data_IF_802766186835
#
_entry.id   IF_802766186835
#
_cell.length_a   1.000
_cell.length_b   1.000
_cell.length_c   1.000
_cell.angle_alpha   90.00
_cell.angle_beta   90.00
_cell.angle_gamma   90.00
#
_symmetry.space_group_name_H-M   'P 1'
#
loop_
_entity.id
_entity.type
_entity.pdbx_description
1 polymer ?
#
# COMPACT_ATOMS: atom_id res chain seq x y z
N UNK A 1 9.25 -27.83 -78.88
CA UNK A 1 8.34 -28.10 -78.03
C UNK A 1 9.09 -29.04 -76.44
N UNK A 2 9.92 -27.93 -76.08
CA UNK A 2 10.69 -28.69 -75.54
C UNK A 2 10.29 -28.21 -73.74
N UNK A 3 9.84 -29.98 -72.78
CA UNK A 3 9.30 -29.22 -71.76
C UNK A 3 10.46 -29.39 -70.53
N UNK A 4 10.61 -28.07 -70.21
CA UNK A 4 11.82 -27.93 -68.70
C UNK A 4 10.76 -28.30 -67.74
N UNK A 5 11.11 -29.56 -67.19
CA UNK A 5 11.20 -29.85 -65.57
C UNK A 5 11.71 -29.41 -64.55
N UNK A 6 11.35 -27.91 -63.71
CA UNK A 6 11.38 -27.69 -62.33
C UNK A 6 12.04 -29.16 -61.43
N UNK A 7 12.62 -29.03 -61.13
CA UNK A 7 13.23 -30.33 -60.16
C UNK A 7 12.89 -29.90 -58.82
N UNK A 8 12.23 -30.39 -58.24
CA UNK A 8 12.31 -29.77 -56.78
C UNK A 8 12.85 -30.27 -56.06
N UNK A 9 14.21 -29.66 -55.38
CA UNK A 9 15.10 -30.00 -54.19
C UNK A 9 14.51 -30.17 -53.34
N UNK A 10 14.48 -31.68 -52.78
CA UNK A 10 14.12 -32.04 -51.49
C UNK A 10 15.62 -32.33 -50.45
N UNK A 11 15.13 -31.24 -49.93
CA UNK A 11 16.36 -30.98 -48.78
C UNK A 11 15.97 -32.59 -47.82
N UNK A 12 17.14 -32.97 -47.39
CA UNK A 12 16.72 -34.06 -46.47
C UNK A 12 16.53 -33.86 -45.57
N UNK A 13 15.26 -35.17 -44.71
CA UNK A 13 14.97 -34.76 -43.50
C UNK A 13 15.60 -34.55 -42.08
N UNK A 14 17.12 -34.82 -42.06
CA UNK A 14 17.97 -34.41 -41.23
C UNK A 14 17.82 -32.64 -41.20
N UNK A 15 18.12 -31.99 -42.47
CA UNK A 15 18.57 -30.54 -42.67
C UNK A 15 16.89 -29.68 -42.51
N UNK A 16 15.54 -30.49 -42.60
CA UNK A 16 14.62 -29.90 -42.62
C UNK A 16 14.62 -29.85 -41.16
N UNK A 17 14.46 -30.79 -40.23
CA UNK A 17 14.66 -30.74 -38.55
C UNK A 17 15.52 -29.35 -37.91
N UNK A 18 16.57 -29.21 -38.90
CA UNK A 18 18.49 -28.69 -37.88
C UNK A 18 17.50 -27.13 -38.17
N UNK A 19 16.58 -27.03 -39.44
CA UNK A 19 16.27 -25.76 -39.98
C UNK A 19 15.11 -25.42 -38.70
N UNK A 20 14.05 -26.25 -38.39
CA UNK A 20 12.79 -26.22 -38.07
C UNK A 20 13.14 -25.81 -36.36
N UNK A 21 14.44 -26.75 -35.65
CA UNK A 21 14.68 -26.44 -34.63
C UNK A 21 15.53 -24.98 -34.46
N UNK A 22 16.32 -24.70 -35.41
CA UNK A 22 16.94 -23.39 -35.11
C UNK A 22 15.78 -22.05 -35.38
N UNK A 23 14.55 -22.48 -36.58
CA UNK A 23 13.83 -21.69 -36.00
C UNK A 23 13.34 -21.63 -34.91
N UNK A 24 13.06 -22.58 -33.69
CA UNK A 24 12.32 -22.78 -32.83
C UNK A 24 13.43 -22.14 -31.69
N UNK A 25 14.35 -22.33 -31.64
CA UNK A 25 15.59 -21.72 -30.84
C UNK A 25 15.51 -20.21 -30.99
N UNK A 26 15.64 -19.34 -32.60
CA UNK A 26 15.34 -17.85 -32.50
C UNK A 26 14.14 -17.87 -31.63
N UNK A 27 13.23 -18.07 -32.39
CA UNK A 27 11.72 -17.72 -31.36
C UNK A 27 11.93 -17.63 -30.01
N UNK A 28 12.24 -18.71 -29.23
CA UNK A 28 12.42 -18.61 -28.14
C UNK A 28 13.70 -17.36 -27.54
N UNK A 29 14.70 -17.65 -28.16
CA UNK A 29 15.53 -16.23 -28.18
C UNK A 29 14.79 -14.96 -27.97
N UNK A 30 14.20 -14.82 -29.38
CA UNK A 30 13.44 -13.23 -29.24
C UNK A 30 12.36 -12.89 -28.21
N UNK A 31 11.99 -13.96 -27.87
CA UNK A 31 11.06 -14.33 -26.78
C UNK A 31 11.62 -13.53 -24.93
N UNK A 32 12.92 -13.85 -25.07
CA UNK A 32 14.10 -14.01 -24.15
C UNK A 32 14.43 -12.68 -24.04
N UNK A 33 14.46 -12.19 -25.36
CA UNK A 33 15.26 -10.99 -25.54
C UNK A 33 14.22 -9.62 -25.68
N UNK A 34 13.07 -9.85 -25.70
CA UNK A 34 11.60 -8.93 -26.10
C UNK A 34 12.05 -7.99 -24.23
N UNK A 35 12.38 -6.52 -24.92
CA UNK A 35 12.28 -5.95 -23.46
C UNK A 35 10.98 -5.61 -23.24
N UNK A 36 11.02 -5.95 -21.60
CA UNK A 36 9.58 -5.78 -21.18
C UNK A 36 9.28 -3.92 -20.66
N UNK A 37 8.49 -3.73 -21.26
CA UNK A 37 8.35 -2.28 -21.03
C UNK A 37 6.85 -2.08 -20.13
N UNK A 38 7.01 -0.63 -19.23
CA UNK A 38 6.39 -0.68 -18.31
C UNK A 38 5.52 0.06 -18.65
N UNK A 39 4.43 -0.20 -18.35
CA UNK A 39 2.52 0.45 -19.37
C UNK A 39 1.86 1.50 -18.04
N UNK A 40 2.22 0.77 -16.62
CA UNK A 40 0.93 1.34 -15.48
C UNK A 40 1.80 0.64 -14.42
N UNK A 41 1.52 1.58 -13.58
CA UNK A 41 1.56 1.33 -11.70
C UNK A 41 0.83 1.40 -10.94
N UNK A 42 0.05 0.74 -10.43
CA UNK A 42 -0.53 1.14 -9.11
C UNK A 42 0.01 1.32 -7.90
N UNK A 43 0.31 2.00 -6.91
CA UNK A 43 0.84 2.19 -5.71
C UNK A 43 -0.49 1.95 -4.64
N UNK A 44 -0.57 1.30 -3.42
CA UNK A 44 -1.02 1.25 -2.23
C UNK A 44 -0.32 1.37 -1.34
N UNK A 45 -0.63 2.36 -0.75
CA UNK A 45 0.43 2.25 0.79
C UNK A 45 -0.01 3.19 1.69
N UNK A 46 0.29 2.50 3.61
CA UNK A 46 -0.11 3.21 4.41
C UNK A 46 0.06 4.25 4.28
N UNK A 47 -0.31 5.18 5.59
CA UNK A 47 0.06 6.46 5.88
C UNK A 47 1.26 6.73 6.57
N UNK A 48 1.98 7.25 7.18
CA UNK A 48 2.98 7.05 7.70
C UNK A 48 2.72 7.33 9.18
N UNK A 49 4.36 7.56 10.13
CA UNK A 49 3.92 7.43 11.56
C UNK A 49 3.00 8.38 11.99
N UNK A 50 2.52 7.77 13.19
CA UNK A 50 1.40 8.99 13.46
C UNK A 50 1.06 8.24 15.18
N UNK A 51 0.78 9.52 16.04
CA UNK A 51 0.06 9.11 17.05
C UNK A 51 -0.87 8.34 17.42
N UNK A 52 -1.54 7.78 18.73
CA UNK A 52 -2.43 6.88 19.18
C UNK A 52 -3.50 7.27 18.73
N UNK A 53 -4.17 6.50 18.04
CA UNK A 53 -5.79 6.74 17.88
C UNK A 53 -6.86 6.58 18.66
N UNK A 54 -6.84 6.28 20.10
CA UNK A 54 -7.39 6.46 21.24
C UNK A 54 -6.51 5.39 22.45
N UNK A 55 -6.75 6.04 23.62
CA UNK A 55 -6.47 5.35 24.59
C UNK A 55 -7.14 4.48 25.98
N UNK A 56 -6.59 3.04 26.64
CA UNK A 56 -7.05 2.65 27.13
C UNK A 56 -7.33 3.23 28.40
N UNK A 57 -8.64 2.79 29.28
CA UNK A 57 -8.49 3.80 30.79
C UNK A 57 -7.93 3.82 31.65
N UNK A 58 -6.99 2.97 31.93
CA UNK A 58 -5.92 3.36 32.62
C UNK A 58 -4.32 3.85 32.53
N UNK A 59 -3.93 4.19 30.80
CA UNK A 59 -3.00 5.04 30.04
C UNK A 59 -2.70 6.25 30.98
N UNK A 60 -2.17 6.78 31.68
CA UNK A 60 -1.48 7.15 31.90
C UNK A 60 -1.08 9.00 31.34
N UNK A 61 -0.99 8.40 29.77
CA UNK A 61 -0.97 9.38 28.68
C UNK A 61 -1.90 10.15 27.94
N UNK A 62 -2.29 11.40 28.23
CA UNK A 62 -3.66 11.94 28.01
C UNK A 62 -3.00 12.74 26.43
N UNK A 63 -4.48 12.72 25.64
CA UNK A 63 -4.24 13.52 24.39
C UNK A 63 -3.60 14.71 24.34
N UNK A 64 -3.37 15.92 25.34
CA UNK A 64 -2.67 16.72 25.51
C UNK A 64 -1.01 16.85 25.44
N UNK A 65 -0.84 15.39 25.80
CA UNK A 65 0.71 15.13 25.73
C UNK A 65 1.70 14.81 23.77
N UNK A 66 0.67 14.86 23.70
CA UNK A 66 0.91 14.95 21.58
C UNK A 66 0.21 15.92 21.51
N UNK A 67 1.58 16.46 20.33
CA UNK A 67 1.03 17.91 20.40
C UNK A 67 0.18 18.27 19.00
N UNK A 68 -0.34 17.28 18.45
CA UNK A 68 -1.05 17.45 17.08
C UNK A 68 -2.03 16.71 17.80
N UNK A 69 -2.59 16.12 18.98
CA UNK A 69 -3.74 15.30 19.57
C UNK A 69 -3.43 13.41 18.82
N UNK A 70 -4.70 13.36 19.08
CA UNK A 70 -4.98 11.69 18.66
C UNK A 70 -4.92 11.13 17.01
N UNK A 71 -4.38 10.55 16.34
CA UNK A 71 -4.88 9.84 15.52
C UNK A 71 -3.91 10.53 14.04
N UNK A 72 -3.00 11.27 14.65
CA UNK A 72 -2.24 12.61 13.63
C UNK A 72 -0.86 12.33 12.92
N UNK A 73 -0.44 12.35 12.15
CA UNK A 73 0.77 12.27 11.41
C UNK A 73 1.72 13.01 12.12
N UNK A 74 3.11 12.33 12.78
CA UNK A 74 4.24 12.88 12.98
C UNK A 74 5.23 13.45 11.98
N UNK A 75 6.01 14.57 12.55
CA UNK A 75 7.21 14.58 11.46
C UNK A 75 8.13 13.19 11.30
N UNK A 76 8.05 12.28 12.08
CA UNK A 76 8.59 11.15 11.72
C UNK A 76 7.85 10.40 10.84
N UNK A 77 6.21 10.77 10.59
CA UNK A 77 5.45 9.72 9.46
C UNK A 77 5.84 10.88 7.71
N UNK A 78 5.73 12.17 8.13
CA UNK A 78 5.69 13.04 6.81
C UNK A 78 7.60 12.67 6.45
N UNK A 79 8.73 12.37 7.52
CA UNK A 79 9.77 12.50 6.20
C UNK A 79 9.64 10.52 5.92
N UNK A 80 8.97 9.51 6.13
CA UNK A 80 8.90 8.44 5.55
C UNK A 80 8.26 8.49 4.36
N UNK A 81 7.17 9.28 4.12
CA UNK A 81 6.41 9.12 3.28
C UNK A 81 6.90 9.96 2.41
N UNK A 82 8.06 11.46 2.62
CA UNK A 82 8.88 11.91 1.60
C UNK A 82 9.62 11.25 0.67
N UNK A 83 10.53 10.29 1.76
CA UNK A 83 11.31 9.18 1.50
C UNK A 83 11.20 8.23 0.25
N UNK A 84 9.45 7.77 0.71
CA UNK A 84 9.11 6.97 0.10
C UNK A 84 8.66 7.63 -1.52
N UNK A 85 8.29 9.01 -1.81
CA UNK A 85 8.30 9.73 -2.67
C UNK A 85 9.40 9.46 -3.55
N UNK A 86 10.31 10.42 -3.14
CA UNK A 86 12.33 9.91 -3.62
C UNK A 86 12.49 8.51 -4.13
N UNK A 87 11.78 7.71 -3.49
CA UNK A 87 12.14 6.21 -3.99
C UNK A 87 11.35 5.91 -4.98
N UNK A 88 10.41 6.27 -5.10
CA UNK A 88 9.33 6.15 -6.00
C UNK A 88 10.07 6.83 -7.69
N UNK A 89 10.11 8.62 -7.16
CA UNK A 89 10.67 8.75 -8.27
C UNK A 89 12.24 8.61 -8.76
N UNK A 90 12.98 7.88 -8.22
CA UNK A 90 14.27 7.06 -8.34
C UNK A 90 13.54 5.70 -9.03
N UNK A 91 13.26 5.02 -8.90
CA UNK A 91 12.81 3.48 -9.01
C UNK A 91 11.84 3.72 -10.66
N UNK A 92 11.04 5.12 -10.87
CA UNK A 92 10.03 4.98 -11.88
C UNK A 92 10.19 6.30 -12.82
N UNK A 93 11.80 6.67 -12.69
CA UNK A 93 12.77 7.85 -13.51
C UNK A 93 12.74 7.63 -14.78
N UNK A 94 12.26 6.85 -15.69
CA UNK A 94 12.14 6.31 -16.81
C UNK A 94 11.15 6.27 -17.45
N UNK A 95 10.21 5.87 -16.66
CA UNK A 95 8.92 5.87 -16.99
C UNK A 95 7.66 7.34 -16.47
N UNK A 96 8.12 7.75 -15.38
CA UNK A 96 7.62 9.08 -15.19
C UNK A 96 8.30 10.32 -14.92
N UNK A 97 7.68 11.36 -16.12
CA UNK A 97 8.38 12.09 -16.31
C UNK A 97 8.35 12.87 -15.50
N UNK A 98 9.98 14.05 -15.86
CA UNK A 98 10.49 14.79 -14.74
C UNK A 98 9.33 15.81 -13.96
N UNK A 99 8.80 16.28 -14.57
CA UNK A 99 7.86 17.53 -14.33
C UNK A 99 6.47 16.17 -14.03
N UNK A 100 5.33 16.98 -13.25
CA UNK A 100 3.98 16.78 -12.71
C UNK A 100 3.44 16.99 -13.89
N UNK A 101 2.46 16.02 -14.49
CA UNK A 101 1.92 16.17 -15.61
C UNK A 101 -0.11 15.55 -15.30
N UNK A 102 -1.70 16.20 -14.82
CA UNK A 102 -2.05 15.83 -14.64
C UNK A 102 -3.16 14.86 -15.47
N UNK A 103 -2.67 14.30 -16.57
CA UNK A 103 -2.79 13.87 -17.15
C UNK A 103 -2.83 12.00 -17.24
N UNK A 104 -0.97 12.28 -16.88
CA UNK A 104 -0.28 11.06 -16.26
C UNK A 104 -0.60 10.01 -14.99
N UNK A 105 -0.82 11.59 -14.29
CA UNK A 105 -0.59 10.88 -12.82
C UNK A 105 -1.91 11.32 -12.10
N UNK A 106 -2.43 10.05 -11.07
CA UNK A 106 -3.98 10.52 -9.95
C UNK A 106 -3.16 10.05 -9.36
N UNK A 107 -3.41 10.50 -7.56
CA UNK A 107 -3.63 10.22 -6.28
C UNK A 107 -4.80 10.34 -5.63
N UNK A 108 -5.18 9.32 -4.87
CA UNK A 108 -6.66 9.47 -4.33
C UNK A 108 -5.99 8.98 -2.57
N UNK A 109 -6.80 9.26 -1.31
CA UNK A 109 -6.48 9.84 -0.26
C UNK A 109 -8.00 9.39 0.74
N UNK A 110 -7.73 8.36 1.34
CA UNK A 110 -8.86 8.71 2.45
C UNK A 110 -9.35 9.84 3.12
N UNK A 111 -10.58 10.45 3.72
CA UNK A 111 -10.48 11.05 4.29
C UNK A 111 -10.12 10.96 5.90
N UNK A 112 -8.98 11.28 5.94
CA UNK A 112 -8.58 11.47 7.45
C UNK A 112 -6.81 12.29 7.20
N UNK A 113 -7.06 13.22 8.09
CA UNK A 113 -5.97 14.20 7.87
C UNK A 113 -4.55 13.46 7.65
N UNK A 114 -4.52 11.80 8.27
CA UNK A 114 -2.87 11.26 8.24
C UNK A 114 -2.82 11.05 7.10
N UNK A 115 -4.01 10.33 6.06
CA UNK A 115 -3.25 9.78 5.15
C UNK A 115 -3.60 10.93 4.15
N UNK A 116 -4.00 12.37 4.06
CA UNK A 116 -4.12 13.31 3.00
C UNK A 116 -2.86 14.07 2.92
N UNK A 117 -2.18 14.21 4.24
CA UNK A 117 -0.83 14.88 4.82
C UNK A 117 0.51 13.86 4.61
N UNK A 118 -0.12 12.11 4.30
CA UNK A 118 0.89 11.01 3.62
C UNK A 118 0.91 11.21 2.78
N UNK A 119 -0.19 11.77 1.53
CA UNK A 119 -0.15 11.79 0.13
C UNK A 119 0.84 13.00 -0.03
N UNK A 120 0.24 14.55 0.38
CA UNK A 120 1.18 15.55 0.24
C UNK A 120 2.94 15.17 0.62
N UNK A 121 3.26 14.55 1.61
CA UNK A 121 4.56 14.87 1.94
C UNK A 121 5.30 13.49 1.05
N UNK A 122 4.65 12.74 0.50
CA UNK A 122 4.98 11.40 -0.71
C UNK A 122 5.12 12.39 -1.99
N UNK A 123 4.00 13.44 -2.45
CA UNK A 123 4.13 13.89 -3.61
C UNK A 123 5.27 15.10 -3.66
N UNK A 124 5.39 15.74 -2.21
CA UNK A 124 6.86 16.51 -2.58
C UNK A 124 8.12 15.78 -2.53
N UNK A 125 8.35 14.03 -2.25
CA UNK A 125 9.12 13.62 -2.32
C UNK A 125 9.26 12.96 -3.84
N UNK A 126 7.84 12.95 -4.80
CA UNK A 126 7.90 12.14 -5.94
C UNK A 126 8.12 13.48 -6.99
N UNK A 127 7.63 14.59 -6.61
CA UNK A 127 7.60 15.92 -7.89
C UNK A 127 7.85 17.37 -7.46
N UNK A 128 9.29 16.90 -6.98
CA UNK A 128 10.14 18.44 -6.69
C UNK A 128 9.75 19.26 -8.04
N UNK A 129 9.20 20.47 -7.89
CA UNK A 129 8.73 21.41 -9.05
C UNK A 129 10.68 21.63 -9.67
N UNK A 130 10.23 21.94 -10.97
CA UNK A 130 11.64 21.88 -11.69
C UNK A 130 11.21 22.90 -12.77
N UNK A 131 12.13 23.38 -13.20
CA UNK A 131 12.28 24.20 -14.35
C UNK A 131 10.92 25.33 -14.33
N UNK A 132 9.70 25.32 -15.40
CA UNK A 132 8.47 26.10 -15.14
C UNK A 132 7.50 26.27 -14.27
N UNK A 133 7.76 24.76 -13.37
CA UNK A 133 7.07 24.12 -12.54
C UNK A 133 7.33 25.03 -10.99
N UNK A 134 8.48 25.33 -10.66
CA UNK A 134 9.25 26.38 -10.35
C UNK A 134 8.05 27.90 -9.88
N UNK A 135 6.74 28.33 -9.06
CA UNK A 135 6.39 29.25 -8.98
C UNK A 135 7.13 29.92 -7.71
N UNK A 136 7.70 29.52 -7.17
CA UNK A 136 8.16 30.00 -5.87
C UNK A 136 10.39 29.72 -5.91
N UNK A 137 10.77 30.68 -5.71
CA UNK A 137 12.35 30.04 -5.69
C UNK A 137 13.05 29.41 -4.42
N UNK A 138 12.20 30.24 -3.42
CA UNK A 138 12.71 30.45 -1.97
C UNK A 138 11.87 28.75 -1.03
N UNK A 139 10.73 28.03 -2.38
CA UNK A 139 9.76 27.00 -1.94
C UNK A 139 9.67 25.61 -3.01
N UNK A 140 10.50 25.03 -2.89
CA UNK A 140 10.67 23.75 -3.76
C UNK A 140 9.80 22.97 -3.39
N UNK A 141 8.48 23.28 -3.75
CA UNK A 141 7.39 21.89 -3.43
C UNK A 141 6.29 22.74 -4.35
N UNK A 142 5.41 22.11 -5.28
CA UNK A 142 4.18 22.73 -5.79
C UNK A 142 2.74 21.86 -5.08
N UNK A 143 1.63 22.35 -5.61
CA UNK A 143 0.43 21.86 -5.18
C UNK A 143 0.57 20.98 -6.32
N UNK A 144 -0.12 19.93 -5.89
CA UNK A 144 -0.33 18.83 -6.55
C UNK A 144 -2.00 18.20 -5.85
N UNK A 145 -2.89 18.26 -6.77
CA UNK A 145 -4.29 17.75 -6.19
C UNK A 145 -4.56 16.48 -5.57
N UNK A 146 -4.84 16.15 -4.20
CA UNK A 146 -4.69 15.08 -3.96
C UNK A 146 -6.84 14.70 -4.06
N UNK A 147 -7.16 13.94 -4.08
CA UNK A 147 -8.36 13.15 -4.58
C UNK A 147 -9.11 12.67 -3.26
N UNK A 148 -10.00 13.57 -2.28
CA UNK A 148 -10.34 12.83 -1.39
C UNK A 148 -11.69 12.06 -1.52
N UNK A 149 -12.59 10.96 -1.00
CA UNK A 149 -13.62 10.51 -0.89
C UNK A 149 -14.29 10.25 0.12
N UNK A 150 -15.13 10.83 0.70
CA UNK A 150 -15.78 11.49 1.95
C UNK A 150 -16.14 9.57 2.42
N UNK A 151 -15.63 9.96 3.88
CA UNK A 151 -15.46 8.13 4.72
C UNK A 151 -16.83 7.70 4.50
N UNK A 152 -18.14 8.53 4.30
CA UNK A 152 -19.23 7.39 4.40
C UNK A 152 -19.78 7.48 3.07
N UNK A 153 -19.05 7.76 1.60
CA UNK A 153 -19.22 7.13 0.46
C UNK A 153 -18.32 6.43 0.23
N UNK A 154 -17.33 6.24 0.99
CA UNK A 154 -15.69 5.78 -0.06
C UNK A 154 -15.85 4.01 0.42
N UNK A 155 -15.59 3.33 -0.26
CA UNK A 155 -15.88 1.87 -0.33
C UNK A 155 -14.95 0.92 -0.99
N UNK A 156 -13.95 1.75 -1.19
CA UNK A 156 -12.33 1.37 -2.43
C UNK A 156 -10.77 0.85 -1.22
N UNK A 157 -11.26 2.09 -0.26
CA UNK A 157 -9.60 2.03 0.28
C UNK A 157 -9.94 2.39 1.91
N UNK A 158 -11.52 2.48 2.66
CA UNK A 158 -11.62 2.26 4.34
C UNK A 158 -11.92 1.13 4.18
N UNK A 159 -11.26 0.12 4.74
CA UNK A 159 -12.04 -1.01 5.31
C UNK A 159 -11.94 -1.11 6.70
N UNK A 160 -12.91 -2.15 7.70
CA UNK A 160 -13.67 -2.91 6.52
C UNK A 160 -15.04 -1.75 6.59
N UNK A 161 -15.98 -2.56 5.28
CA UNK A 161 -16.49 -1.50 4.74
C UNK A 161 -18.09 -1.19 5.82
N UNK A 162 -18.11 0.02 6.00
CA UNK A 162 -19.53 -0.46 6.99
C UNK A 162 -20.81 -1.09 6.07
N UNK A 163 -21.74 -1.25 7.24
CA UNK A 163 -23.23 -1.72 6.64
C UNK A 163 -23.17 -2.83 5.93
N UNK A 164 -21.87 -4.14 5.95
CA UNK A 164 -22.16 -5.02 5.06
C UNK A 164 -22.61 -6.24 6.37
N UNK A 165 -24.00 -7.15 5.92
CA UNK A 165 -24.37 -7.56 6.98
C UNK A 165 -23.68 -9.04 6.92
N UNK A 166 -23.63 -9.38 5.57
CA UNK A 166 -22.86 -10.87 5.40
C UNK A 166 -21.29 -10.81 5.69
N UNK A 167 -20.83 -9.04 5.93
CA UNK A 167 -19.42 -9.29 6.86
C UNK A 167 -19.48 -9.71 7.97
N UNK A 168 -20.31 -9.04 8.76
CA UNK A 168 -20.72 -9.29 10.33
C UNK A 168 -20.94 -10.47 10.52
N UNK A 169 -22.03 -11.41 9.94
CA UNK A 169 -21.76 -12.62 9.72
C UNK A 169 -20.67 -13.60 9.72
N UNK A 170 -19.54 -13.28 8.27
CA UNK A 170 -18.58 -14.28 8.58
C UNK A 170 -17.23 -13.82 9.84
N UNK A 171 -17.38 -12.51 10.62
CA UNK A 171 -17.00 -12.49 11.44
C UNK A 171 -17.64 -13.41 12.37
N UNK A 172 -18.72 -13.54 12.54
CA UNK A 172 -19.18 -14.44 13.71
C UNK A 172 -18.67 -15.77 13.72
N UNK A 173 -18.95 -16.13 12.21
CA UNK A 173 -18.50 -17.39 11.76
C UNK A 173 -16.96 -17.35 12.29
N UNK A 174 -16.12 -16.54 11.62
CA UNK A 174 -14.59 -16.45 11.88
C UNK A 174 -14.16 -17.09 13.32
N UNK A 175 -15.27 -15.83 14.27
CA UNK A 175 -14.57 -15.81 15.69
C UNK A 175 -15.40 -16.90 16.59
N UNK A 176 -16.33 -18.43 16.16
CA UNK A 176 -16.96 -19.49 16.63
C UNK A 176 -16.27 -20.87 16.08
N UNK A 177 -15.17 -20.34 15.12
CA UNK A 177 -14.36 -21.13 14.17
C UNK A 177 -13.91 -21.55 15.45
N UNK A 178 -13.32 -23.42 15.27
CA UNK A 178 -12.48 -24.14 15.92
C UNK A 178 -10.81 -23.64 15.73
N UNK A 179 -10.89 -22.98 14.37
CA UNK A 179 -9.55 -22.47 14.25
C UNK A 179 -9.25 -20.86 14.89
N UNK A 180 -10.14 -20.51 15.12
CA UNK A 180 -9.61 -19.03 15.68
C UNK A 180 -9.52 -19.45 17.21
N UNK A 181 -10.69 -20.33 17.79
CA UNK A 181 -10.43 -20.54 19.26
C UNK A 181 -9.30 -21.49 19.66
N UNK A 182 -8.97 -22.48 19.13
CA UNK A 182 -7.35 -22.71 19.23
C UNK A 182 -6.22 -21.77 19.24
N UNK A 183 -6.49 -20.76 18.13
CA UNK A 183 -5.08 -19.70 18.30
C UNK A 183 -5.41 -18.78 19.56
N UNK A 184 -6.70 -18.54 19.60
CA UNK A 184 -6.58 -17.65 20.62
C UNK A 184 -6.46 -18.36 22.84
N UNK A 185 -6.61 -19.52 22.05
CA UNK A 185 -6.65 -20.14 24.00
C UNK A 185 -5.28 -20.14 25.08
N UNK A 186 -4.12 -20.18 23.92
CA UNK A 186 -2.93 -20.08 24.67
C UNK A 186 -2.98 -18.72 24.60
N UNK A 187 -3.22 -17.87 24.87
CA UNK A 187 -3.20 -16.24 24.84
C UNK A 187 -4.24 -16.25 26.55
N UNK A 188 -5.02 -16.41 26.74
CA UNK A 188 -6.31 -16.32 27.81
C UNK A 188 -5.35 -15.94 28.84
N UNK A 189 -4.07 -16.01 29.47
CA UNK A 189 -3.82 -16.17 30.56
C UNK A 189 -3.21 -14.53 30.56
N UNK A 190 -2.73 -14.38 29.19
CA UNK A 190 -2.15 -12.91 28.95
C UNK A 190 -3.25 -12.04 28.73
N UNK A 191 -4.13 -11.63 28.11
CA UNK A 191 -5.70 -11.31 27.82
C UNK A 191 -6.33 -11.13 29.02
N UNK A 192 -6.53 -11.82 30.23
CA UNK A 192 -6.58 -11.77 31.61
C UNK A 192 -5.84 -10.10 32.32
N UNK A 193 -4.42 -10.88 32.16
CA UNK A 193 -3.48 -10.14 32.57
C UNK A 193 -3.99 -8.87 32.04
N UNK A 194 -4.03 -8.28 30.73
CA UNK A 194 -3.94 -7.42 30.04
C UNK A 194 -5.28 -6.30 30.50
N UNK A 195 -6.42 -7.47 30.35
CA UNK A 195 -7.67 -6.48 30.79
C UNK A 195 -7.68 -5.82 32.25
N UNK A 196 -6.92 -6.59 32.80
CA UNK A 196 -6.68 -6.16 34.31
C UNK A 196 -5.58 -4.69 34.56
N UNK A 197 -4.92 -5.17 33.61
CA UNK A 197 -3.69 -3.71 33.83
C UNK A 197 -3.98 -2.34 32.57
N UNK A 198 -4.97 -2.94 31.66
CA UNK A 198 -5.64 -1.65 30.68
C UNK A 198 -7.40 -1.20 31.29
N UNK A 199 -7.90 -1.73 32.33
CA UNK A 199 -9.29 -1.08 32.75
C UNK A 199 -10.20 -1.89 31.43
N UNK A 200 -9.85 -2.51 30.63
CA UNK A 200 -10.86 -3.56 29.72
C UNK A 200 -11.63 -4.43 30.17
N UNK A 201 -12.60 -4.63 29.59
CA UNK A 201 -13.45 -6.25 29.72
C UNK A 201 -12.83 -7.03 29.20
N UNK A 202 -12.35 -8.38 29.57
CA UNK A 202 -11.55 -9.81 28.77
C UNK A 202 -12.65 -9.81 27.81
N UNK A 203 -14.06 -10.14 27.78
CA UNK A 203 -15.07 -10.44 26.57
C UNK A 203 -14.78 -9.41 25.54
N UNK A 204 -14.24 -7.94 25.95
CA UNK A 204 -14.15 -6.72 24.66
C UNK A 204 -12.98 -7.48 23.88
N UNK A 205 -11.65 -7.55 24.79
CA UNK A 205 -10.14 -7.71 24.12
C UNK A 205 -10.94 -9.41 23.27
N UNK A 206 -11.26 -10.21 23.51
CA UNK A 206 -11.68 -11.62 22.58
C UNK A 206 -12.34 -10.95 21.36
N UNK A 207 -13.22 -10.34 21.09
CA UNK A 207 -14.02 -9.91 19.90
C UNK A 207 -13.28 -8.91 18.87
N UNK A 208 -12.95 -9.76 17.81
CA UNK A 208 -12.44 -9.44 16.80
C UNK A 208 -12.74 -7.32 16.07
N UNK A 209 -14.29 -7.16 15.78
CA UNK A 209 -15.05 -6.31 15.72
C UNK A 209 -14.95 -5.31 15.93
N UNK A 210 -14.58 -5.04 17.22
CA UNK A 210 -14.46 -3.51 18.73
C UNK A 210 -13.06 -3.41 18.36
N UNK A 211 -11.83 -3.89 17.75
CA UNK A 211 -10.55 -3.70 17.78
C UNK A 211 -10.02 -3.37 19.01
N UNK A 212 -10.31 -3.34 20.38
CA UNK A 212 -9.79 -3.08 21.89
C UNK A 212 -8.64 -3.95 21.77
N UNK A 213 -8.16 -5.05 21.39
CA UNK A 213 -7.07 -5.79 21.39
C UNK A 213 -5.57 -4.69 21.03
N UNK A 214 -6.14 -4.92 18.93
CA UNK A 214 -4.92 -4.15 18.99
C UNK A 214 -4.99 -2.53 19.20
N UNK A 215 -5.89 -1.47 19.42
CA UNK A 215 -6.24 -0.48 19.87
C UNK A 215 -5.03 -0.02 20.94
N UNK A 216 -5.16 -0.97 22.02
CA UNK A 216 -4.39 -1.28 23.58
C UNK A 216 -2.95 -1.47 22.61
N UNK A 217 -2.47 -2.06 21.70
CA UNK A 217 -1.30 -2.62 21.52
C UNK A 217 -0.75 -1.28 20.50
N UNK A 218 -1.87 -0.65 19.91
CA UNK A 218 -1.27 0.61 18.95
C UNK A 218 -0.84 1.79 19.49
N UNK A 219 -1.81 2.10 21.01
CA UNK A 219 -1.26 3.04 21.91
C UNK A 219 0.28 2.88 22.66
N UNK A 220 0.34 1.83 23.07
CA UNK A 220 1.37 1.26 23.64
C UNK A 220 2.39 1.25 22.54
N UNK A 221 2.46 1.14 21.40
CA UNK A 221 3.51 0.89 20.35
C UNK A 221 3.83 2.83 19.32
N UNK A 222 2.90 3.66 20.25
CA UNK A 222 3.10 4.78 19.31
C UNK A 222 3.86 5.38 20.63
N UNK A 223 3.65 5.23 21.88
CA UNK A 223 3.97 5.61 23.04
C UNK A 223 5.50 5.26 23.49
N UNK A 224 6.21 4.50 22.71
CA UNK A 224 7.59 4.54 22.50
C UNK A 224 8.12 4.87 22.07
N UNK A 225 7.82 6.17 20.98
CA UNK A 225 8.03 7.51 21.21
C UNK A 225 8.68 8.51 22.01
N UNK A 226 7.55 8.75 23.11
CA UNK A 226 7.30 9.58 23.60
C UNK A 226 8.61 9.31 24.93
N UNK A 227 9.11 7.91 25.33
CA UNK A 227 9.96 7.55 26.15
C UNK A 227 11.52 7.21 25.92
#
# INVERSE_FOLDING_TARGET
SSSVRMGVIQLPNLSRILCFSFHIILILLQQTTAARELKFVVVLFRHGDRTPIVNFPTDPHKESEWPQGFGQLTKTGMQQLFELGQYMRKRYSSFLNSTYNRQEFYIQSTDYDRTIMSAQSYLSGLFPPTSSQIWNPELLWQPIPVHIFQKTTEQRLNFPLPNCPRFDELQQETQTSKEFQNRIQPYMDFLQTMAINTGLELNHLKILDNFQLWNTYDTLHCEVIIN
#
